data_IF_944503204747
#
_entry.id   IF_944503204747
#
_cell.length_a   1.000
_cell.length_b   1.000
_cell.length_c   1.000
_cell.angle_alpha   90.00
_cell.angle_beta   90.00
_cell.angle_gamma   90.00
#
_symmetry.space_group_name_H-M   'P 1'
#
loop_
_entity.id
_entity.type
_entity.pdbx_description
1 polymer ?
#
# COMPACT_ATOMS: atom_id res chain seq x y z
N UNK A 1 -33.99 -2.56 -43.81
CA UNK A 1 -32.70 -3.94 -43.57
C UNK A 1 -31.38 -3.19 -42.85
N UNK A 2 -32.03 -3.18 -41.36
CA UNK A 2 -30.90 -4.41 -40.88
C UNK A 2 -29.70 -4.43 -41.19
N UNK A 3 -28.78 -3.98 -40.20
CA UNK A 3 -28.93 -3.60 -38.84
C UNK A 3 -27.49 -4.95 -38.35
N UNK A 4 -26.76 -4.51 -38.07
CA UNK A 4 -25.85 -5.38 -36.92
C UNK A 4 -24.74 -4.99 -36.55
N UNK A 5 -24.84 -4.75 -35.28
CA UNK A 5 -24.13 -4.82 -33.97
C UNK A 5 -23.59 -5.88 -34.34
N UNK A 6 -22.29 -6.33 -33.77
CA UNK A 6 -22.03 -7.68 -32.57
C UNK A 6 -20.72 -7.22 -31.83
N UNK A 7 -21.07 -6.84 -30.85
CA UNK A 7 -20.76 -7.94 -29.31
C UNK A 7 -19.46 -8.01 -29.20
N UNK A 8 -19.05 -7.30 -28.64
CA UNK A 8 -17.66 -7.94 -27.76
C UNK A 8 -18.38 -8.73 -26.54
N UNK A 9 -17.52 -9.89 -26.43
CA UNK A 9 -17.72 -10.78 -24.99
C UNK A 9 -17.13 -12.28 -25.65
N UNK A 10 -15.63 -12.30 -25.25
CA UNK A 10 -15.12 -13.60 -25.18
C UNK A 10 -13.72 -13.71 -24.32
N UNK A 11 -13.99 -13.60 -22.90
CA UNK A 11 -12.59 -14.09 -22.11
C UNK A 11 -12.85 -15.56 -22.45
N UNK A 12 -12.52 -16.13 -22.85
CA UNK A 12 -12.35 -17.99 -22.67
C UNK A 12 -11.20 -18.57 -21.31
N UNK A 13 -11.60 -18.21 -19.84
CA UNK A 13 -10.85 -18.75 -18.88
C UNK A 13 -11.38 -20.49 -19.00
N UNK A 14 -10.27 -21.53 -19.28
CA UNK A 14 -10.21 -22.77 -19.29
C UNK A 14 -9.08 -23.28 -17.89
N UNK A 15 -10.06 -23.87 -16.97
CA UNK A 15 -9.05 -24.48 -16.02
C UNK A 15 -10.23 -25.43 -15.71
N UNK A 16 -10.12 -26.82 -15.48
CA UNK A 16 -11.03 -27.91 -14.87
C UNK A 16 -10.20 -28.41 -14.05
N UNK A 17 -10.74 -29.57 -13.48
CA UNK A 17 -10.53 -30.70 -12.37
C UNK A 17 -8.81 -30.16 -11.30
N UNK A 18 -9.58 -30.98 -9.83
CA UNK A 18 -10.23 -32.11 -9.62
C UNK A 18 -10.71 -32.51 -8.11
N UNK A 19 -11.77 -32.43 -7.74
CA UNK A 19 -12.20 -32.93 -6.60
C UNK A 19 -11.83 -34.43 -5.92
N UNK A 20 -11.43 -33.82 -5.05
CA UNK A 20 -11.25 -35.73 -3.98
C UNK A 20 -11.91 -35.40 -2.45
N UNK A 21 -12.75 -36.19 -2.42
CA UNK A 21 -13.53 -36.23 -0.87
C UNK A 21 -12.47 -36.26 0.38
N UNK A 22 -13.45 -36.13 1.45
CA UNK A 22 -13.95 -36.81 2.27
C UNK A 22 -12.71 -37.26 3.49
N UNK A 23 -12.04 -36.40 4.87
CA UNK A 23 -12.61 -37.40 5.94
C UNK A 23 -13.01 -36.69 7.20
N UNK A 24 -13.90 -37.07 7.61
CA UNK A 24 -14.40 -36.46 9.38
C UNK A 24 -13.42 -37.16 10.43
N UNK A 25 -13.38 -36.41 11.28
CA UNK A 25 -13.14 -36.80 12.73
C UNK A 25 -13.30 -35.99 13.47
N UNK A 26 -13.95 -36.60 14.62
CA UNK A 26 -14.58 -35.92 15.82
C UNK A 26 -13.01 -34.98 17.17
N UNK A 27 -13.40 -34.15 17.36
CA UNK A 27 -13.08 -34.00 18.83
C UNK A 27 -14.00 -33.17 19.55
N UNK A 28 -14.63 -33.29 20.42
CA UNK A 28 -15.29 -31.88 21.38
C UNK A 28 -14.08 -31.80 22.65
N UNK A 29 -14.03 -30.76 22.97
CA UNK A 29 -13.58 -30.40 24.14
C UNK A 29 -13.98 -28.87 24.68
N UNK A 30 -15.15 -29.19 25.44
CA UNK A 30 -15.85 -27.84 26.06
C UNK A 30 -14.73 -26.80 27.02
N UNK A 31 -14.31 -25.79 26.66
CA UNK A 31 -13.37 -24.76 27.58
C UNK A 31 -14.37 -23.30 26.79
N UNK A 32 -15.48 -22.91 27.38
CA UNK A 32 -15.97 -21.58 27.69
C UNK A 32 -14.69 -20.71 28.27
N UNK A 33 -14.14 -19.93 27.81
CA UNK A 33 -13.42 -18.45 28.71
C UNK A 33 -14.51 -18.02 29.39
N UNK A 34 -15.23 -17.84 30.59
CA UNK A 34 -15.71 -16.73 30.79
C UNK A 34 -14.28 -15.14 31.12
N UNK A 35 -14.98 -14.98 29.66
CA UNK A 35 -14.26 -13.14 29.98
C UNK A 35 -15.21 -12.62 30.51
N UNK A 36 -15.11 -12.19 31.85
CA UNK A 36 -14.94 -11.41 33.01
C UNK A 36 -14.48 -10.13 32.56
N UNK A 37 -14.97 -9.00 31.69
CA UNK A 37 -14.66 -7.66 31.63
C UNK A 37 -14.44 -6.95 32.48
N UNK A 38 -13.20 -7.20 32.97
CA UNK A 38 -12.39 -5.65 33.88
C UNK A 38 -12.55 -4.92 33.49
N UNK A 39 -13.75 -3.69 33.32
CA UNK A 39 -13.55 -2.26 33.25
C UNK A 39 -12.38 -1.87 33.79
N UNK A 40 -11.92 -1.84 34.89
CA UNK A 40 -11.16 -0.93 35.96
C UNK A 40 -9.76 -1.26 35.76
N UNK A 41 -9.44 -1.90 34.59
CA UNK A 41 -8.33 -2.19 33.74
C UNK A 41 -7.67 -0.98 33.16
N UNK A 42 -6.73 -0.30 33.44
CA UNK A 42 -6.45 0.79 32.82
C UNK A 42 -5.53 0.82 31.47
N UNK A 43 -5.98 -0.82 30.59
CA UNK A 43 -5.83 -0.72 29.28
C UNK A 43 -6.86 -1.02 28.93
N UNK A 44 -8.48 -0.84 29.24
CA UNK A 44 -9.97 -1.40 29.47
C UNK A 44 -9.88 -0.14 28.19
N UNK A 45 -9.67 -1.09 27.04
CA UNK A 45 -10.02 -0.27 26.16
C UNK A 45 -9.27 0.35 25.08
N UNK A 46 -7.74 0.27 25.35
CA UNK A 46 -6.46 0.43 24.67
C UNK A 46 -5.91 -0.88 23.84
N UNK A 47 -6.46 -0.25 22.40
CA UNK A 47 -5.65 -1.62 21.32
C UNK A 47 -4.20 -0.90 21.03
N UNK A 48 -3.28 -1.83 21.99
CA UNK A 48 -2.22 -2.06 21.13
C UNK A 48 -1.67 -2.89 19.54
N UNK A 49 -1.32 -2.47 18.95
CA UNK A 49 -0.96 -2.99 17.47
C UNK A 49 0.88 -3.61 17.54
N UNK A 50 1.04 -4.54 17.25
CA UNK A 50 2.70 -4.93 17.38
C UNK A 50 3.09 -4.33 16.07
N UNK A 51 4.62 -4.06 16.28
CA UNK A 51 5.24 -3.16 14.76
C UNK A 51 5.65 -4.43 14.04
N UNK A 52 5.52 -5.70 14.53
CA UNK A 52 5.08 -7.00 13.27
C UNK A 52 3.88 -7.77 12.91
N UNK A 53 3.12 -6.95 13.20
CA UNK A 53 1.97 -7.15 12.94
C UNK A 53 1.32 -6.72 10.90
N UNK A 54 1.36 -8.03 10.28
CA UNK A 54 1.41 -8.37 8.55
C UNK A 54 -0.22 -7.17 8.32
N UNK A 55 -1.23 -7.14 9.24
CA UNK A 55 -2.34 -6.41 8.89
C UNK A 55 -2.74 -5.05 9.30
N UNK A 56 -1.26 -4.18 9.33
CA UNK A 56 -0.91 -3.20 9.92
C UNK A 56 0.47 -2.43 9.00
N UNK A 57 -0.09 -1.42 8.10
CA UNK A 57 1.08 -0.26 7.74
C UNK A 57 1.39 1.08 8.13
N UNK A 58 2.96 1.32 9.04
CA UNK A 58 3.15 1.66 10.02
C UNK A 58 4.14 3.01 9.81
N UNK A 59 3.58 4.04 10.11
CA UNK A 59 4.66 4.88 8.72
C UNK A 59 5.00 6.10 10.63
N UNK A 60 5.89 7.03 10.34
CA UNK A 60 6.25 7.93 10.88
C UNK A 60 6.11 9.62 9.63
N UNK A 61 5.65 10.27 10.61
CA UNK A 61 5.88 11.77 9.01
C UNK A 61 7.21 12.35 9.40
N UNK A 62 8.05 12.24 8.00
CA UNK A 62 9.25 12.67 8.33
C UNK A 62 9.89 13.09 6.89
N UNK A 63 10.46 13.43 6.21
CA UNK A 63 11.34 13.58 4.71
C UNK A 63 12.51 13.01 4.58
N UNK A 64 12.04 12.56 3.02
CA UNK A 64 13.08 11.53 2.27
C UNK A 64 14.60 12.81 1.99
N UNK A 65 15.57 12.31 1.91
CA UNK A 65 16.86 12.89 1.95
C UNK A 65 16.79 13.35 0.11
N UNK A 66 16.53 12.51 -0.70
CA UNK A 66 16.45 13.39 -1.63
C UNK A 66 14.90 13.98 -2.24
N UNK A 67 14.68 14.63 -3.40
CA UNK A 67 13.86 15.31 -3.79
C UNK A 67 13.23 14.31 -4.51
N UNK A 68 12.04 13.50 -5.04
CA UNK A 68 11.49 12.98 -6.10
C UNK A 68 10.20 13.27 -7.24
N UNK A 69 10.53 13.72 -8.27
CA UNK A 69 9.12 13.71 -9.00
C UNK A 69 8.58 12.90 -9.38
N UNK A 70 9.37 11.34 -9.82
CA UNK A 70 8.80 10.49 -10.91
C UNK A 70 8.39 9.53 -9.68
N UNK A 71 9.19 8.96 -8.81
CA UNK A 71 8.88 7.81 -7.84
C UNK A 71 7.45 8.36 -6.95
N UNK A 72 6.57 7.89 -7.23
CA UNK A 72 5.29 8.20 -6.41
C UNK A 72 5.96 7.97 -4.84
N UNK A 73 6.21 7.01 -4.36
CA UNK A 73 6.28 6.82 -3.19
C UNK A 73 7.21 8.23 -2.56
N UNK A 74 8.34 8.48 -3.07
CA UNK A 74 8.89 9.56 -2.63
C UNK A 74 8.38 10.89 -2.73
N UNK A 75 7.30 11.36 -3.11
CA UNK A 75 6.62 12.43 -3.18
C UNK A 75 5.62 12.51 -1.52
N UNK A 76 5.67 11.61 -1.12
CA UNK A 76 4.57 11.79 -0.15
C UNK A 76 6.10 11.44 1.50
N UNK A 77 5.14 12.14 2.68
CA UNK A 77 6.11 12.35 3.67
C UNK A 77 5.72 11.29 5.05
N UNK A 78 5.26 10.35 4.41
CA UNK A 78 4.67 9.06 5.49
C UNK A 78 6.36 7.76 4.63
N UNK A 79 7.13 7.87 5.91
CA UNK A 79 8.04 7.51 6.12
C UNK A 79 7.93 5.74 7.02
N UNK A 80 8.50 5.00 5.82
CA UNK A 80 8.14 3.56 6.57
C UNK A 80 8.52 3.48 8.59
N UNK A 81 7.81 2.82 9.07
CA UNK A 81 8.36 2.81 10.61
C UNK A 81 8.74 1.68 10.76
N UNK A 82 8.34 0.32 10.43
CA UNK A 82 8.61 -1.03 11.15
C UNK A 82 9.19 -1.92 9.45
N UNK A 83 9.61 -3.33 9.69
CA UNK A 83 10.19 -3.83 8.66
C UNK A 83 8.67 -4.55 8.02
N UNK A 84 7.63 -4.49 8.44
CA UNK A 84 6.54 -4.96 7.75
C UNK A 84 6.10 -4.19 6.78
N UNK A 85 6.05 -3.07 6.80
CA UNK A 85 5.83 -1.37 6.01
C UNK A 85 6.69 -1.19 5.25
N UNK A 86 8.22 -1.23 5.29
CA UNK A 86 9.06 -1.53 4.38
C UNK A 86 8.67 -2.36 3.83
N UNK A 87 8.70 -3.77 4.06
CA UNK A 87 8.94 -4.71 3.02
C UNK A 87 7.09 -4.51 1.78
N UNK A 88 6.26 -3.99 2.73
CA UNK A 88 4.93 -4.03 1.72
C UNK A 88 4.98 -2.38 1.12
N UNK A 89 6.14 -1.54 0.91
CA UNK A 89 6.36 -0.21 0.27
C UNK A 89 7.41 -0.76 -0.80
N UNK A 90 8.29 -1.75 -0.23
CA UNK A 90 9.24 -1.94 -1.59
C UNK A 90 8.53 -3.49 -2.64
N UNK A 91 7.63 -3.90 -2.19
CA UNK A 91 7.02 -4.89 -3.06
C UNK A 91 5.70 -4.23 -3.55
N UNK A 92 5.30 -3.21 -3.47
CA UNK A 92 4.69 -2.22 -4.45
C UNK A 92 5.14 -1.48 -4.98
N UNK A 93 6.23 -0.66 -4.72
CA UNK A 93 6.73 0.16 -5.46
C UNK A 93 7.84 -1.13 -7.00
N UNK A 94 8.23 -2.15 -6.95
CA UNK A 94 8.67 -3.11 -7.28
C UNK A 94 7.69 -3.88 -8.16
N UNK A 95 5.84 -3.90 -7.60
CA UNK A 95 5.14 -4.47 -8.67
C UNK A 95 4.50 -3.53 -9.37
N UNK A 96 4.30 -2.35 -9.38
CA UNK A 96 4.14 -0.92 -9.97
C UNK A 96 4.98 -0.82 -11.18
N UNK A 97 6.75 -0.96 -10.74
CA UNK A 97 7.86 -1.18 -11.62
C UNK A 97 8.21 -2.00 -12.73
N UNK A 98 7.45 -2.90 -12.60
CA UNK A 98 7.36 -4.59 -13.39
C UNK A 98 6.24 -4.23 -13.97
N UNK A 99 5.24 -3.63 -14.13
CA UNK A 99 4.20 -3.41 -14.75
C UNK A 99 4.42 -2.67 -15.99
N UNK A 100 4.15 -2.92 -17.23
CA UNK A 100 4.56 -2.00 -18.46
C UNK A 100 3.61 -1.90 -19.46
N UNK A 101 3.56 -0.20 -20.20
CA UNK A 101 2.67 0.31 -20.61
C UNK A 101 2.74 1.23 -21.84
N UNK A 102 2.09 1.11 -22.98
CA UNK A 102 2.23 2.10 -24.17
C UNK A 102 2.01 2.88 -23.85
N UNK A 103 3.01 3.74 -24.37
CA UNK A 103 2.69 5.70 -23.97
C UNK A 103 3.61 6.20 -25.51
N UNK A 104 2.27 6.43 -26.51
CA UNK A 104 3.26 6.77 -27.71
C UNK A 104 3.64 5.77 -28.64
N UNK A 105 5.24 5.65 -29.03
CA UNK A 105 5.31 4.91 -29.20
C UNK A 105 6.65 3.76 -29.05
N UNK A 106 6.34 4.29 -27.17
CA UNK A 106 7.65 3.70 -26.27
C UNK A 106 6.45 2.87 -25.42
N UNK A 107 7.77 2.09 -25.31
CA UNK A 107 6.77 1.00 -23.67
C UNK A 107 7.45 1.68 -22.44
N UNK A 108 6.64 1.87 -21.34
CA UNK A 108 7.37 2.32 -19.98
C UNK A 108 6.97 1.55 -18.97
N UNK A 109 7.64 1.64 -18.26
CA UNK A 109 7.19 1.05 -16.43
C UNK A 109 6.11 1.43 -16.41
N UNK A 110 5.10 0.89 -15.17
CA UNK A 110 4.24 1.50 -14.67
C UNK A 110 4.32 2.63 -13.31
N UNK A 111 5.84 2.71 -13.23
CA UNK A 111 6.44 4.52 -12.30
C UNK A 111 5.95 5.49 -13.60
N UNK A 112 6.75 5.32 -14.22
CA UNK A 112 6.65 6.34 -15.50
C UNK A 112 5.49 6.21 -16.11
N UNK A 113 4.23 5.67 -16.34
CA UNK A 113 3.58 5.85 -16.66
C UNK A 113 2.49 6.69 -15.98
N UNK A 114 2.81 6.07 -14.49
CA UNK A 114 1.67 6.67 -13.37
C UNK A 114 2.39 8.63 -13.16
N UNK A 115 3.54 8.63 -13.42
CA UNK A 115 4.37 9.83 -13.12
C UNK A 115 3.68 10.98 -13.88
N UNK A 116 3.38 10.74 -15.56
CA UNK A 116 3.12 11.21 -16.37
C UNK A 116 1.66 12.10 -16.17
N UNK A 117 0.88 10.85 -15.84
CA UNK A 117 -0.55 10.67 -15.88
C UNK A 117 -0.53 11.79 -14.48
N UNK A 118 0.21 11.69 -13.46
CA UNK A 118 0.01 12.17 -12.35
C UNK A 118 0.24 13.75 -11.57
N UNK A 119 1.51 13.70 -12.51
CA UNK A 119 2.84 14.86 -12.28
C UNK A 119 2.33 16.03 -13.76
N UNK A 120 1.97 17.20 -13.74
CA UNK A 120 2.12 17.67 -14.64
C UNK A 120 3.25 18.25 -14.84
N UNK A 121 4.15 18.57 -14.30
CA UNK A 121 5.45 19.08 -14.53
C UNK A 121 6.13 18.26 -15.43
N UNK A 122 5.93 16.95 -15.41
CA UNK A 122 6.48 15.52 -16.51
C UNK A 122 6.15 16.12 -18.26
N UNK A 123 5.06 16.58 -18.58
CA UNK A 123 4.37 17.24 -19.79
C UNK A 123 4.98 17.56 -20.30
N UNK A 124 5.40 17.09 -21.69
CA UNK A 124 6.67 17.76 -22.52
C UNK A 124 7.78 17.37 -22.30
N UNK A 125 8.34 16.79 -21.29
CA UNK A 125 9.62 16.45 -21.11
C UNK A 125 9.93 14.89 -22.35
N UNK A 126 10.80 14.96 -22.83
CA UNK A 126 11.17 13.72 -23.04
C UNK A 126 11.28 12.39 -22.69
N UNK A 127 10.32 11.32 -23.25
CA UNK A 127 10.35 10.34 -22.67
C UNK A 127 11.37 9.44 -21.93
N UNK A 128 12.77 9.41 -23.03
CA UNK A 128 13.47 8.98 -22.94
C UNK A 128 14.68 9.82 -21.28
N UNK A 129 14.27 10.77 -21.37
CA UNK A 129 14.82 11.28 -20.36
C UNK A 129 13.86 11.01 -18.80
N UNK A 130 13.05 10.94 -18.98
CA UNK A 130 11.97 10.54 -18.31
C UNK A 130 12.04 9.53 -17.58
N UNK A 131 12.49 8.01 -18.19
CA UNK A 131 13.13 6.95 -18.08
C UNK A 131 14.15 6.62 -17.33
N UNK A 132 15.34 7.37 -18.22
CA UNK A 132 16.51 7.86 -17.54
C UNK A 132 16.23 8.32 -16.00
N UNK A 133 15.75 9.47 -15.90
CA UNK A 133 15.56 9.97 -13.99
C UNK A 133 14.95 8.87 -13.47
N UNK A 134 14.01 8.42 -13.82
CA UNK A 134 13.18 7.20 -13.02
C UNK A 134 14.34 6.28 -12.59
N UNK A 135 15.14 5.64 -13.09
CA UNK A 135 16.03 4.56 -13.08
C UNK A 135 17.01 5.15 -11.61
N UNK A 136 17.42 6.44 -11.87
CA UNK A 136 18.16 7.46 -11.07
C UNK A 136 16.88 7.36 -9.45
N UNK A 137 15.63 7.86 -9.40
CA UNK A 137 15.26 8.28 -8.54
C UNK A 137 14.70 6.68 -7.84
N UNK A 138 14.77 5.33 -9.15
CA UNK A 138 14.30 4.41 -8.15
C UNK A 138 15.36 3.80 -7.21
N UNK A 139 16.45 3.82 -7.89
CA UNK A 139 18.03 3.83 -7.36
C UNK A 139 17.78 4.31 -5.77
N UNK A 140 17.77 5.58 -5.51
CA UNK A 140 17.60 6.42 -4.58
C UNK A 140 16.91 6.11 -3.28
N UNK A 141 15.46 6.31 -3.91
CA UNK A 141 14.66 5.78 -2.82
C UNK A 141 14.73 4.00 -2.33
N UNK A 142 14.78 3.45 -3.10
CA UNK A 142 15.75 1.95 -2.38
C UNK A 142 16.56 2.16 -1.51
N UNK A 143 18.00 2.97 -1.97
CA UNK A 143 18.88 2.55 -1.23
C UNK A 143 18.48 3.45 0.20
N UNK A 144 17.78 4.72 0.48
CA UNK A 144 16.81 5.17 1.19
C UNK A 144 16.28 4.68 2.19
N UNK A 145 15.62 3.86 1.74
CA UNK A 145 14.04 2.63 1.97
C UNK A 145 15.36 1.60 3.10
N UNK A 146 16.14 1.03 2.20
CA UNK A 146 17.10 0.04 3.29
C UNK A 146 17.54 1.00 4.48
N UNK A 147 18.30 2.32 4.24
CA UNK A 147 19.13 2.73 5.47
C UNK A 147 17.98 3.25 5.95
N UNK A 148 16.50 2.88 6.42
CA UNK A 148 16.19 3.33 7.32
C UNK A 148 16.29 3.07 8.78
N UNK A 149 16.18 3.72 9.74
CA UNK A 149 16.31 2.87 11.03
C UNK A 149 14.54 2.71 11.57
N UNK A 150 14.14 1.88 11.39
CA UNK A 150 12.91 0.63 12.01
C UNK A 150 12.31 0.91 13.61
N UNK A 151 11.76 0.62 14.28
CA UNK A 151 11.22 0.66 15.45
C UNK A 151 11.32 -1.25 15.83
N UNK A 152 11.99 -1.45 16.88
CA UNK A 152 12.04 -3.19 17.39
C UNK A 152 10.81 -3.65 16.87
N UNK A 153 10.92 -5.00 16.05
CA UNK A 153 9.85 -5.76 15.72
C UNK A 153 9.15 -6.68 16.52
N UNK A 154 9.96 -6.34 18.22
CA UNK A 154 9.19 -7.11 19.58
C UNK A 154 8.52 -5.94 19.99
N UNK A 155 8.79 -4.45 19.57
CA UNK A 155 7.90 -3.49 20.25
C UNK A 155 6.21 -3.38 19.87
N UNK A 156 5.57 -2.97 20.48
CA UNK A 156 3.88 -2.11 19.93
C UNK A 156 3.70 -0.72 20.16
N UNK A 157 2.60 -0.78 19.66
CA UNK A 157 2.13 0.94 20.09
C UNK A 157 0.78 0.94 20.45
N UNK A 158 0.26 1.64 21.26
CA UNK A 158 -1.37 2.42 21.25
C UNK A 158 -1.83 3.07 20.21
N UNK A 159 -3.01 1.98 19.38
CA UNK A 159 -3.81 2.30 18.17
C UNK A 159 -3.80 4.25 18.11
N UNK A 160 -4.81 4.33 18.96
CA UNK A 160 -4.46 6.00 19.48
C UNK A 160 -3.27 6.27 20.06
N UNK A 161 -2.29 7.39 18.97
CA UNK A 161 -1.22 7.96 19.16
C UNK A 161 -0.85 9.04 18.74
N UNK A 162 0.16 9.94 19.00
CA UNK A 162 0.47 10.97 18.32
C UNK A 162 1.55 10.88 17.39
N UNK A 163 1.94 9.74 17.68
CA UNK A 163 3.34 9.46 16.92
C UNK A 163 3.60 8.97 15.28
N UNK A 164 2.40 8.00 14.91
CA UNK A 164 2.90 7.06 13.82
C UNK A 164 1.30 7.20 13.24
N UNK A 165 1.19 7.36 12.04
CA UNK A 165 0.16 7.25 10.69
C UNK A 165 -0.11 5.16 11.29
N UNK A 166 -0.90 5.11 11.44
CA UNK A 166 -1.61 3.45 11.46
C UNK A 166 -2.61 3.19 10.59
N UNK A 167 -2.01 2.32 9.51
CA UNK A 167 -3.15 2.12 8.46
C UNK A 167 -3.59 0.57 8.72
N UNK A 168 -5.01 0.21 8.55
CA UNK A 168 -5.08 -1.35 8.63
C UNK A 168 -5.57 -1.42 7.42
N UNK A 169 -4.81 -2.76 6.73
CA UNK A 169 -4.74 -3.17 5.56
C UNK A 169 -5.56 -4.40 5.70
N UNK A 170 -6.72 -3.97 4.72
CA UNK A 170 -8.22 -4.96 4.67
C UNK A 170 -7.88 -5.66 3.16
N UNK A 171 -8.16 -6.98 2.98
CA UNK A 171 -8.29 -7.36 1.59
C UNK A 171 -9.63 -7.02 1.28
N UNK A 172 -10.09 -6.36 -0.14
CA UNK A 172 -10.97 -6.27 -0.65
C UNK A 172 -11.20 -6.84 -1.99
N UNK A 173 -12.14 -7.99 -2.31
CA UNK A 173 -11.78 -8.77 -3.58
C UNK A 173 -10.69 -9.22 -4.06
N UNK A 174 -9.48 -8.76 -4.42
CA UNK A 174 -8.51 -9.08 -5.18
C UNK A 174 -7.66 -7.77 -5.00
N UNK A 175 -8.05 -6.90 -3.77
CA UNK A 175 -7.01 -5.52 -3.83
C UNK A 175 -6.77 -5.78 -2.22
N UNK A 176 -5.67 -5.03 -1.76
CA UNK A 176 -5.61 -4.54 -0.62
C UNK A 176 -5.90 -3.10 -0.36
N UNK A 177 -6.75 -2.75 0.53
CA UNK A 177 -6.90 -1.27 0.85
C UNK A 177 -6.26 -0.89 1.78
N UNK A 178 -5.23 -0.03 2.20
CA UNK A 178 -5.22 0.87 3.38
C UNK A 178 -6.44 1.56 3.96
N UNK A 179 -6.86 1.56 5.30
CA UNK A 179 -7.45 2.48 5.97
C UNK A 179 -7.01 2.95 7.08
N UNK A 180 -7.04 4.55 7.33
CA UNK A 180 -6.51 4.98 8.55
C UNK A 180 -7.46 3.76 9.52
N UNK A 181 -6.66 3.97 10.75
CA UNK A 181 -7.05 3.10 11.85
C UNK A 181 -6.96 3.98 12.80
N UNK A 182 -6.31 4.92 13.16
CA UNK A 182 -6.98 6.17 14.20
C UNK A 182 -7.23 7.36 13.80
N UNK A 183 -7.08 8.51 14.60
CA UNK A 183 -7.79 9.65 14.45
C UNK A 183 -6.33 10.38 13.75
N UNK A 184 -5.19 10.10 14.11
CA UNK A 184 -3.88 10.99 14.02
C UNK A 184 -4.20 10.37 11.97
N UNK A 185 -4.27 9.26 11.66
CA UNK A 185 -4.16 9.32 10.60
C UNK A 185 -5.09 9.57 9.35
N UNK A 186 -6.21 9.70 9.92
CA UNK A 186 -7.76 9.89 9.50
C UNK A 186 -7.60 11.36 9.15
N UNK A 187 -7.05 12.35 9.66
CA UNK A 187 -6.54 13.89 9.35
C UNK A 187 -5.57 13.67 8.88
N UNK A 188 -4.53 13.16 8.88
CA UNK A 188 -3.20 13.39 7.59
C UNK A 188 -3.97 13.10 6.39
N UNK A 189 -4.45 11.63 5.89
CA UNK A 189 -5.02 11.26 5.23
C UNK A 189 -5.95 11.89 4.58
N UNK A 190 -6.61 12.60 5.13
CA UNK A 190 -7.70 13.89 4.54
C UNK A 190 -6.94 14.89 4.04
N UNK A 191 -6.27 15.40 4.99
CA UNK A 191 -5.22 16.81 4.36
C UNK A 191 -3.89 16.32 2.52
N UNK A 192 -3.62 15.08 2.76
CA UNK A 192 -2.93 14.72 1.78
C UNK A 192 -4.46 14.49 0.59
N UNK A 193 -4.90 14.09 0.59
CA UNK A 193 -6.21 14.05 -0.11
C UNK A 193 -6.38 15.50 -0.78
N UNK A 194 -6.60 16.62 0.02
CA UNK A 194 -6.66 17.70 0.26
C UNK A 194 -5.27 18.73 -0.70
N UNK A 195 -4.32 18.42 -0.82
CA UNK A 195 -3.08 18.70 -1.07
C UNK A 195 -3.36 18.44 -2.50
N UNK A 196 -3.42 16.87 -2.96
CA UNK A 196 -3.32 16.00 -4.27
C UNK A 196 -4.41 16.72 -5.11
N UNK A 197 -5.43 17.18 -4.34
CA UNK A 197 -6.25 18.05 -5.26
C UNK A 197 -6.33 19.67 -5.66
N UNK A 198 -5.16 20.12 -4.82
CA UNK A 198 -4.68 21.16 -4.99
C UNK A 198 -4.04 21.27 -5.72
N UNK A 199 -2.97 20.47 -5.95
CA UNK A 199 -2.07 20.50 -6.97
C UNK A 199 -2.37 20.21 -8.62
N UNK A 200 -3.81 19.71 -8.84
CA UNK A 200 -4.04 19.36 -9.86
C UNK A 200 -4.92 19.75 -10.54
N UNK A 201 -5.74 21.35 -10.22
CA UNK A 201 -5.94 22.74 -10.36
C UNK A 201 -5.08 23.75 -10.64
#
# INVERSE_FOLDING_TARGET
MEGNKSNMNDIKNNNKYNDIGNNKSNNKNNTKPSNEINENDPNFGKINISFNDVNYAIYKIGKWKNTYKINLIGTSNEIPATEITKEHVLSNINEIRNSKFELGKNEVNGIVALSIQLNPELQGIDIAQIIADEEVEYKNIVDEIDGLELEDPNGSIELENDKFLIYKLEKDHHVTVAKPANGLTMKHHAEEIQRLKEMNN
#
